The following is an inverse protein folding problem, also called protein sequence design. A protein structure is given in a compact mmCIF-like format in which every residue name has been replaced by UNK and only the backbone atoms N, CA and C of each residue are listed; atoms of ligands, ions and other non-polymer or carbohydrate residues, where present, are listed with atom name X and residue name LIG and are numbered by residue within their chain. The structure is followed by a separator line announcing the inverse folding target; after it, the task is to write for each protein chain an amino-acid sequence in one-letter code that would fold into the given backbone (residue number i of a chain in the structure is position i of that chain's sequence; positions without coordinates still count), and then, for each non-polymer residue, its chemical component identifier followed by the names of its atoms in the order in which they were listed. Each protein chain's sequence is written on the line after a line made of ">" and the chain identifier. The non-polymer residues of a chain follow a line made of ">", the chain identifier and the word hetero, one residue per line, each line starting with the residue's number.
data_IF_144775865687
#
_entry.id   IF_144775865687
#
_cell.length_a   1.000
_cell.length_b   1.000
_cell.length_c   1.000
_cell.angle_alpha   90.00
_cell.angle_beta   90.00
_cell.angle_gamma   90.00
#
_symmetry.space_group_name_H-M   'P 1'
#
loop_
_entity.id
_entity.type
_entity.pdbx_description
1 polymer ?
#
# COMPACT_ATOMS: atom_id res chain seq x y z
N UNK A 1 -38.50 23.25 -40.90
CA UNK A 1 -38.58 21.90 -39.77
C UNK A 1 -37.93 20.99 -39.74
N UNK A 2 -37.88 20.62 -38.70
CA UNK A 2 -36.44 19.86 -37.99
C UNK A 2 -36.39 18.08 -38.72
N UNK A 3 -35.76 17.16 -39.40
CA UNK A 3 -35.64 15.98 -39.66
C UNK A 3 -34.82 15.42 -38.45
N UNK A 4 -34.90 14.63 -37.47
CA UNK A 4 -34.32 13.92 -36.88
C UNK A 4 -34.32 12.38 -37.20
N UNK A 5 -33.18 12.51 -37.57
CA UNK A 5 -32.93 10.79 -37.89
C UNK A 5 -32.26 9.79 -36.60
N UNK A 6 -32.83 9.08 -35.92
CA UNK A 6 -32.63 7.84 -35.00
C UNK A 6 -31.61 6.79 -35.93
N UNK A 7 -30.91 7.02 -35.64
CA UNK A 7 -29.89 5.79 -35.98
C UNK A 7 -29.67 5.05 -34.56
N UNK A 8 -30.77 4.11 -34.25
CA UNK A 8 -30.10 2.54 -33.57
C UNK A 8 -29.50 1.82 -34.28
N UNK A 9 -28.14 1.71 -33.68
CA UNK A 9 -27.26 0.61 -33.99
C UNK A 9 -27.18 -0.41 -33.04
N UNK A 10 -28.09 -1.39 -33.50
CA UNK A 10 -27.83 -2.76 -32.84
C UNK A 10 -26.48 -3.42 -33.20
N UNK A 11 -25.30 -3.75 -31.89
CA UNK A 11 -24.58 -4.30 -32.25
C UNK A 11 -24.21 -5.79 -31.06
N UNK A 12 -24.28 -6.83 -31.73
CA UNK A 12 -24.35 -8.17 -31.20
C UNK A 12 -22.99 -8.82 -31.97
N UNK A 13 -22.11 -8.94 -30.47
CA UNK A 13 -21.01 -9.53 -30.56
C UNK A 13 -21.00 -10.39 -29.39
N UNK A 14 -21.12 -11.88 -29.28
CA UNK A 14 -20.69 -12.72 -28.10
C UNK A 14 -18.95 -12.76 -28.77
N UNK A 15 -18.47 -13.21 -27.32
CA UNK A 15 -17.15 -13.60 -27.24
C UNK A 15 -17.02 -14.06 -25.90
N UNK A 16 -17.57 -14.96 -25.08
CA UNK A 16 -16.47 -16.66 -25.09
C UNK A 16 -14.64 -16.31 -24.63
N UNK A 17 -14.36 -15.78 -23.50
CA UNK A 17 -13.87 -15.61 -23.14
C UNK A 17 -13.09 -15.84 -21.80
N UNK A 18 -12.90 -17.38 -21.56
CA UNK A 18 -12.21 -17.64 -20.45
C UNK A 18 -11.36 -16.89 -19.91
N UNK A 19 -11.99 -16.47 -18.42
CA UNK A 19 -11.41 -15.53 -17.76
C UNK A 19 -9.72 -16.39 -16.62
N UNK A 20 -8.90 -16.58 -17.32
CA UNK A 20 -7.96 -16.92 -16.34
C UNK A 20 -7.39 -15.90 -15.23
N UNK A 21 -8.09 -15.79 -14.19
CA UNK A 21 -7.39 -16.02 -12.49
C UNK A 21 -6.94 -13.95 -12.68
N UNK A 22 -6.95 -13.03 -12.82
CA UNK A 22 -6.92 -11.57 -12.22
C UNK A 22 -7.67 -12.03 -10.77
N UNK A 23 -6.32 -12.16 -10.00
CA UNK A 23 -6.74 -11.98 -8.51
C UNK A 23 -6.21 -10.67 -8.20
N UNK A 24 -6.84 -9.63 -8.65
CA UNK A 24 -6.87 -8.60 -8.33
C UNK A 24 -7.66 -8.62 -6.79
N UNK A 25 -7.12 -8.83 -5.48
CA UNK A 25 -7.78 -7.99 -4.59
C UNK A 25 -8.10 -6.63 -4.55
N UNK A 26 -9.34 -6.21 -5.08
CA UNK A 26 -9.63 -4.80 -5.60
C UNK A 26 -9.81 -5.07 -3.83
N UNK A 27 -9.67 -3.92 -3.01
CA UNK A 27 -10.37 -2.95 -2.36
C UNK A 27 -11.06 -2.37 -3.39
N UNK A 28 -12.18 -2.85 -3.55
CA UNK A 28 -13.32 -1.74 -4.31
C UNK A 28 -13.53 -0.92 -3.14
N UNK A 29 -13.56 0.07 -3.45
CA UNK A 29 -14.32 1.30 -2.43
C UNK A 29 -14.75 0.98 -0.96
N UNK A 30 -13.38 0.40 -0.05
CA UNK A 30 -13.57 0.61 1.29
C UNK A 30 -13.73 1.86 1.53
N UNK A 31 -15.35 2.48 1.12
CA UNK A 31 -15.45 3.51 1.94
C UNK A 31 -15.94 2.48 3.46
N UNK A 32 -14.80 2.67 4.34
CA UNK A 32 -15.27 1.91 5.43
C UNK A 32 -16.13 2.79 6.01
N UNK A 33 -17.38 2.24 5.90
CA UNK A 33 -18.47 3.41 6.90
C UNK A 33 -17.08 3.46 8.37
N UNK A 34 -17.05 4.33 8.71
CA UNK A 34 -15.92 4.42 10.12
C UNK A 34 -17.26 4.37 10.99
N UNK A 35 -16.75 3.18 11.57
CA UNK A 35 -17.86 3.17 12.79
C UNK A 35 -17.67 4.14 13.59
N UNK A 36 -18.00 4.80 14.34
CA UNK A 36 -18.17 5.87 15.28
C UNK A 36 -17.06 5.16 17.01
N UNK A 37 -16.08 4.71 16.74
CA UNK A 37 -15.32 4.20 17.53
C UNK A 37 -13.95 4.35 17.35
N UNK A 38 -13.09 4.59 16.30
CA UNK A 38 -12.01 4.94 15.80
C UNK A 38 -11.08 6.52 16.70
N UNK A 39 -10.93 6.65 17.49
CA UNK A 39 -10.20 7.73 18.17
C UNK A 39 -9.12 8.72 17.02
N UNK A 40 -9.76 10.10 16.83
CA UNK A 40 -9.76 10.65 15.80
C UNK A 40 -7.94 10.84 14.94
N UNK A 41 -6.63 10.33 15.70
CA UNK A 41 -5.70 9.72 15.25
C UNK A 41 -5.50 8.68 14.56
N UNK A 42 -6.34 7.67 14.51
CA UNK A 42 -6.20 6.37 13.65
C UNK A 42 -6.72 6.30 12.13
N UNK A 43 -7.74 7.67 11.71
CA UNK A 43 -7.98 8.00 10.80
C UNK A 43 -7.04 8.62 9.96
N UNK A 44 -6.16 9.13 10.62
CA UNK A 44 -5.51 10.12 10.31
C UNK A 44 -4.14 8.99 9.50
N UNK A 45 -3.37 8.02 10.95
CA UNK A 45 -2.49 7.44 10.44
C UNK A 45 -3.41 6.43 9.19
N UNK A 46 -4.13 5.84 9.03
CA UNK A 46 -4.68 4.60 7.60
C UNK A 46 -4.86 5.65 6.52
N UNK A 47 -5.12 6.87 6.77
CA UNK A 47 -5.22 7.89 5.75
C UNK A 47 -3.41 7.89 5.31
N UNK A 48 -2.41 8.17 5.96
CA UNK A 48 -1.30 7.96 5.75
C UNK A 48 -0.71 6.70 5.15
N UNK A 49 -0.81 5.74 5.75
CA UNK A 49 -1.15 4.12 4.85
C UNK A 49 -1.55 4.36 3.64
N UNK A 50 -2.65 4.63 3.38
CA UNK A 50 -3.00 4.39 1.96
C UNK A 50 -1.85 5.08 0.89
N UNK A 51 -1.53 6.90 1.27
CA UNK A 51 -1.30 7.62 0.30
C UNK A 51 0.68 6.88 0.85
N UNK A 52 0.86 6.32 1.68
CA UNK A 52 2.35 5.86 1.43
C UNK A 52 2.57 4.77 0.99
N UNK A 53 1.67 3.72 0.60
CA UNK A 53 1.29 2.57 -0.33
C UNK A 53 1.27 3.16 -1.68
N UNK A 54 0.61 4.52 -1.82
CA UNK A 54 0.43 5.01 -3.52
C UNK A 54 1.71 5.63 -3.73
N UNK A 55 2.59 5.88 -2.50
CA UNK A 55 4.01 6.36 -3.04
C UNK A 55 4.95 5.08 -3.38
N UNK A 56 4.34 4.07 -2.62
CA UNK A 56 5.72 2.72 -3.00
C UNK A 56 5.22 2.38 -4.15
N UNK A 57 3.78 2.78 -4.46
CA UNK A 57 3.39 2.27 -6.24
C UNK A 57 4.23 2.91 -7.56
N UNK A 58 4.36 4.35 -7.08
CA UNK A 58 4.49 5.23 -7.54
C UNK A 58 5.85 5.04 -7.66
N UNK A 59 7.28 4.69 -6.54
CA UNK A 59 8.48 4.79 -6.90
C UNK A 59 8.43 3.24 -7.93
N UNK A 60 8.00 2.04 -7.49
CA UNK A 60 8.23 1.26 -8.55
C UNK A 60 7.95 1.03 -10.19
N UNK A 61 7.28 2.49 -10.12
CA UNK A 61 6.85 2.88 -11.50
C UNK A 61 8.23 3.62 -12.12
N UNK A 62 9.17 4.09 -11.45
CA UNK A 62 10.05 5.00 -11.70
C UNK A 62 11.74 4.02 -11.38
N UNK A 63 11.34 2.53 -10.95
CA UNK A 63 12.47 2.10 -10.68
C UNK A 63 12.11 0.32 -10.96
N UNK A 64 13.29 0.02 -11.43
CA UNK A 64 12.80 -1.71 -12.21
C UNK A 64 12.71 -2.49 -10.74
N UNK A 65 12.59 -2.07 -9.43
CA UNK A 65 12.52 -2.72 -8.62
C UNK A 65 12.35 -1.97 -7.44
N UNK A 66 11.52 -2.47 -6.04
CA UNK A 66 11.29 -1.88 -5.08
C UNK A 66 12.60 -1.71 -4.10
N UNK A 67 13.16 -0.82 -3.29
CA UNK A 67 14.32 -0.58 -2.50
C UNK A 67 14.42 -1.59 -1.72
N UNK A 68 15.56 -1.86 -2.09
CA UNK A 68 16.87 -3.53 -0.96
C UNK A 68 18.18 -2.48 -0.09
N UNK A 69 18.85 -1.22 -1.36
CA UNK A 69 19.75 -0.79 -0.40
C UNK A 69 19.53 0.40 0.43
N UNK A 70 20.22 0.78 1.20
CA UNK A 70 20.32 1.95 2.09
C UNK A 70 19.86 3.22 1.60
N UNK A 71 20.25 3.43 0.33
CA UNK A 71 20.09 4.57 -0.26
C UNK A 71 18.46 4.63 -1.15
N UNK A 72 18.37 3.36 -1.43
CA UNK A 72 16.93 3.25 -2.33
C UNK A 72 15.91 3.28 -1.08
N UNK A 73 16.42 2.84 -0.14
CA UNK A 73 15.23 2.69 1.35
C UNK A 73 14.78 4.75 1.81
N UNK A 74 15.71 5.45 1.91
CA UNK A 74 16.27 7.02 1.81
C UNK A 74 15.40 7.11 0.89
N UNK A 75 15.44 7.34 0.06
CA UNK A 75 14.62 7.51 -1.34
C UNK A 75 12.99 7.36 -1.76
N UNK A 76 13.25 6.02 -1.20
CA UNK A 76 11.40 5.85 -1.07
C UNK A 76 10.39 6.44 0.44
N UNK A 77 11.56 6.66 1.79
CA UNK A 77 10.87 7.23 2.61
C UNK A 77 10.82 8.82 2.61
N UNK A 78 11.64 9.34 1.28
CA UNK A 78 11.18 10.78 0.89
C UNK A 78 10.29 11.10 0.36
N UNK A 79 9.75 9.92 -0.48
CA UNK A 79 8.66 10.16 -1.79
C UNK A 79 7.68 9.60 -0.97
N UNK A 80 7.57 8.88 0.03
CA UNK A 80 6.78 8.47 1.17
C UNK A 80 6.01 10.18 1.76
N UNK A 81 7.48 10.39 2.55
CA UNK A 81 6.42 11.83 3.20
C UNK A 81 6.24 12.79 2.20
N UNK A 82 7.10 12.98 0.97
CA UNK A 82 6.28 14.13 0.14
C UNK A 82 5.34 13.47 -0.34
N UNK A 83 4.44 12.41 -0.15
CA UNK A 83 2.94 12.14 -0.95
C UNK A 83 2.26 12.40 0.60
N UNK A 84 2.30 12.41 1.57
CA UNK A 84 1.42 12.64 2.76
C UNK A 84 1.66 13.55 3.42
N UNK A 85 2.88 14.20 3.01
CA UNK A 85 2.77 15.25 4.26
C UNK A 85 2.48 16.69 3.22
N UNK A 86 1.83 17.55 3.97
CA UNK A 86 1.22 18.98 3.01
C UNK A 86 2.54 19.49 3.39
N UNK A 87 3.58 19.40 4.40
CA UNK A 87 4.62 20.67 4.83
C UNK A 87 5.70 20.15 4.01
N UNK A 88 6.75 20.95 4.05
CA UNK A 88 7.93 20.60 3.39
C UNK A 88 8.60 19.93 4.72
N UNK A 89 9.38 18.67 4.09
CA UNK A 89 10.40 18.62 5.34
C UNK A 89 11.74 19.44 5.45
N UNK A 90 11.88 18.94 7.12
CA UNK A 90 12.87 19.79 7.83
C UNK A 90 14.75 19.23 7.17
N UNK A 91 15.05 19.57 6.81
CA UNK A 91 16.49 19.12 5.88
C UNK A 91 17.22 18.78 6.71
N UNK A 92 17.26 18.93 8.31
CA UNK A 92 18.05 18.71 9.04
C UNK A 92 17.89 17.33 9.48
N UNK A 93 16.59 16.36 9.16
CA UNK A 93 16.02 15.36 9.29
C UNK A 93 16.55 14.79 8.60
N UNK A 94 17.24 13.61 8.69
CA UNK A 94 17.67 12.48 8.25
C UNK A 94 17.11 11.21 7.88
N UNK A 95 16.87 9.99 7.35
CA UNK A 95 17.01 9.13 7.88
C UNK A 95 17.45 8.24 8.70
N UNK A 96 17.19 7.35 10.00
CA UNK A 96 18.47 7.09 10.55
C UNK A 96 17.45 5.32 10.91
N UNK A 97 18.51 4.80 11.05
CA UNK A 97 18.51 3.02 11.10
C UNK A 97 18.08 2.86 12.71
N UNK A 98 16.73 2.16 12.90
CA UNK A 98 16.61 1.66 13.87
C UNK A 98 16.61 0.37 14.04
N UNK A 99 17.53 -0.77 14.61
CA UNK A 99 17.31 -1.82 14.39
C UNK A 99 17.01 -2.26 12.75
N UNK A 100 16.00 -3.06 12.20
CA UNK A 100 15.73 -3.60 11.28
C UNK A 100 15.08 -2.92 9.97
N UNK A 101 14.73 -1.61 11.48
CA UNK A 101 14.17 -0.34 9.87
C UNK A 101 14.80 0.62 9.91
N UNK A 102 14.98 1.15 8.30
CA UNK A 102 15.11 2.57 8.31
C UNK A 102 14.11 3.39 8.18
N UNK A 103 14.24 4.80 9.16
CA UNK A 103 12.52 5.27 9.58
C UNK A 103 13.28 6.71 9.38
N UNK A 104 12.10 7.43 8.83
CA UNK A 104 11.89 8.98 8.12
C UNK A 104 10.68 9.40 9.03
N UNK A 105 10.65 10.59 10.23
CA UNK A 105 9.20 11.09 10.70
C UNK A 105 8.52 9.80 11.04
N UNK A 106 7.14 9.57 10.85
CA UNK A 106 6.40 8.32 10.87
C UNK A 106 6.40 7.34 10.04
N UNK A 107 7.14 7.37 9.45
CA UNK A 107 7.30 6.21 7.95
C UNK A 107 8.52 5.18 8.85
N UNK A 108 8.04 4.09 8.52
CA UNK A 108 9.73 2.77 8.66
C UNK A 108 9.45 2.13 7.07
N UNK A 109 10.78 1.64 6.94
CA UNK A 109 10.72 0.68 5.63
C UNK A 109 11.80 0.29 6.12
N UNK A 110 11.20 -1.67 5.74
CA UNK A 110 12.56 -2.53 6.20
C UNK A 110 12.39 -3.56 4.62
N UNK A 111 13.43 -3.93 4.40
CA UNK A 111 13.73 -5.31 2.99
C UNK A 111 13.52 -6.49 4.14
N UNK A 112 12.61 -7.10 4.04
CA UNK A 112 11.81 -8.60 4.15
C UNK A 112 11.38 -9.76 2.96
N UNK A 113 12.38 -10.06 2.75
CA UNK A 113 11.88 -11.17 1.01
C UNK A 113 11.16 -12.11 2.34
N UNK A 114 10.40 -12.70 3.24
CA UNK A 114 9.97 -13.83 3.72
C UNK A 114 8.23 -12.73 3.27
N UNK A 115 8.07 -11.59 3.05
CA UNK A 115 6.73 -11.19 3.00
C UNK A 115 6.49 -12.21 2.01
N UNK A 116 6.83 -12.57 0.51
CA UNK A 116 6.51 -13.50 -0.07
C UNK A 116 5.54 -14.60 0.15
N UNK A 117 5.84 -15.11 1.72
CA UNK A 117 4.61 -15.89 2.12
C UNK A 117 4.16 -15.58 3.28
N UNK A 118 4.06 -14.45 3.07
CA UNK A 118 2.91 -14.01 4.39
C UNK A 118 1.86 -14.93 4.82
N UNK A 119 1.74 -15.20 6.07
CA UNK A 119 0.50 -15.97 6.71
C UNK A 119 -1.00 -15.52 6.43
N UNK A 120 -2.32 -16.08 5.27
CA UNK A 120 -3.03 -15.82 5.25
C UNK A 120 -3.85 -16.45 5.85
N UNK A 121 -4.57 -15.71 6.96
CA UNK A 121 -5.06 -16.51 7.93
C UNK A 121 -7.09 -15.85 7.39
N UNK A 122 -7.79 -16.44 7.08
CA UNK A 122 -9.37 -16.20 7.04
C UNK A 122 -9.01 -15.03 5.99
N UNK A 123 -8.52 -15.18 4.86
CA UNK A 123 -8.65 -14.19 3.54
C UNK A 123 -7.62 -12.57 4.13
N UNK A 124 -7.01 -12.50 5.26
CA UNK A 124 -5.94 -11.44 5.56
C UNK A 124 -4.75 -11.77 5.49
N UNK A 125 -3.90 -10.97 5.88
CA UNK A 125 -2.46 -11.43 5.52
C UNK A 125 -1.93 -10.98 7.49
N UNK A 126 -1.93 -11.51 8.26
CA UNK A 126 -1.17 -11.58 9.08
C UNK A 126 0.25 -10.93 9.25
N UNK A 127 0.86 -10.10 10.20
CA UNK A 127 1.85 -9.69 10.46
C UNK A 127 3.20 -10.19 10.84
N UNK A 128 4.31 -10.62 11.00
CA UNK A 128 5.24 -11.75 11.12
C UNK A 128 4.79 -11.61 13.49
N UNK A 129 4.96 -12.53 13.64
CA UNK A 129 5.37 -13.28 14.87
C UNK A 129 6.01 -12.45 15.74
N UNK A 130 7.02 -12.19 15.14
CA UNK A 130 8.15 -11.36 15.87
C UNK A 130 8.06 -9.45 15.25
N UNK A 131 6.96 -9.53 15.36
CA UNK A 131 6.75 -7.84 14.73
C UNK A 131 7.58 -6.92 15.96
N UNK A 132 8.49 -5.75 15.53
CA UNK A 132 8.71 -4.59 16.53
C UNK A 132 9.23 -3.87 15.71
N UNK A 133 7.50 -2.64 15.68
CA UNK A 133 7.79 -1.90 14.98
C UNK A 133 7.83 -0.56 16.02
N UNK A 134 8.64 0.85 15.24
CA UNK A 134 8.27 2.11 16.44
C UNK A 134 6.83 1.96 16.15
N UNK A 135 6.65 3.17 17.55
CA UNK A 135 5.17 3.53 17.74
C UNK A 135 4.69 4.78 17.10
N UNK A 136 3.16 4.31 16.83
CA UNK A 136 2.52 5.35 15.90
C UNK A 136 3.25 5.56 14.51
N UNK A 137 3.59 4.68 13.93
CA UNK A 137 4.12 4.87 12.67
C UNK A 137 3.43 3.86 11.56
N UNK A 138 3.66 4.43 10.55
CA UNK A 138 3.49 3.35 9.01
C UNK A 138 4.47 2.63 8.75
N UNK A 139 4.37 0.97 8.82
CA UNK A 139 5.16 0.63 8.60
C UNK A 139 5.78 -0.16 7.27
N UNK A 140 6.36 -0.18 6.17
CA UNK A 140 6.71 -0.62 4.76
C UNK A 140 7.53 -2.01 5.35
N UNK A 141 6.84 -3.19 4.55
CA UNK A 141 8.19 -3.88 4.23
C UNK A 141 8.06 -4.50 3.13
N UNK A 142 9.36 -4.45 2.02
CA UNK A 142 9.35 -4.56 0.99
C UNK A 142 10.24 -6.05 0.57
N UNK A 143 10.22 -7.39 -0.48
CA UNK A 143 10.78 -7.93 -0.71
C UNK A 143 11.86 -7.63 -1.64
N UNK A 144 12.51 -6.91 -1.83
CA UNK A 144 13.30 -6.15 -2.85
C UNK A 144 13.04 -5.96 -4.08
N UNK A 145 11.64 -6.66 -4.46
CA UNK A 145 11.78 -7.01 -5.92
C UNK A 145 10.35 -6.15 -6.21
N UNK A 146 9.54 -6.81 -6.20
CA UNK A 146 7.81 -6.60 -6.92
C UNK A 146 6.66 -6.56 -5.73
N UNK A 147 6.88 -6.91 -4.74
CA UNK A 147 6.33 -7.15 -3.39
C UNK A 147 6.35 -5.89 -2.08
N UNK A 148 5.28 -5.48 -1.71
CA UNK A 148 5.25 -4.85 -0.57
C UNK A 148 4.22 -5.51 0.57
N UNK A 149 4.65 -5.01 1.50
CA UNK A 149 3.08 -4.95 2.46
C UNK A 149 3.37 -3.66 3.43
N UNK A 150 2.40 -3.24 3.76
CA UNK A 150 2.30 -1.71 4.54
C UNK A 150 1.14 -2.05 5.77
N UNK A 151 1.65 -1.31 6.94
CA UNK A 151 0.73 -1.98 8.17
C UNK A 151 0.71 -0.31 8.90
N UNK A 152 -0.03 -0.16 10.16
CA UNK A 152 0.13 0.70 10.97
C UNK A 152 0.37 0.04 12.09
N UNK A 153 1.51 1.02 13.00
CA UNK A 153 2.00 0.43 14.34
C UNK A 153 1.25 1.54 15.49
N UNK A 154 0.15 0.98 16.25
CA UNK A 154 -0.60 1.47 17.26
C UNK A 154 0.54 2.33 18.21
N UNK A 155 0.16 2.50 19.43
CA UNK A 155 0.81 3.53 20.37
C UNK A 155 1.85 2.41 21.08
N UNK A 156 1.15 1.22 21.37
CA UNK A 156 2.00 -0.62 22.22
C UNK A 156 2.59 -0.72 21.04
N UNK A 157 3.09 -0.27 19.67
CA UNK A 157 4.07 -0.65 18.96
C UNK A 157 3.67 -1.77 17.72
N UNK A 158 2.19 -2.48 18.08
CA UNK A 158 1.85 -3.36 17.34
C UNK A 158 0.78 -3.16 16.54
N UNK A 159 0.70 -3.91 15.47
CA UNK A 159 -0.43 -3.11 14.63
C UNK A 159 -1.75 -2.77 14.75
N UNK A 160 -2.31 -1.80 14.10
CA UNK A 160 -3.69 -1.41 14.32
C UNK A 160 -4.62 -2.70 13.57
N UNK A 161 -5.81 -2.99 14.70
CA UNK A 161 -6.30 -3.85 13.89
C UNK A 161 -7.98 -3.30 13.60
N UNK A 162 -8.56 -3.67 12.75
CA UNK A 162 -9.82 -3.14 12.59
C UNK A 162 -10.84 -3.66 13.24
N UNK A 163 -11.49 -2.83 13.97
CA UNK A 163 -12.17 -2.61 15.09
C UNK A 163 -13.36 -3.72 14.95
N UNK A 164 -13.92 -3.98 13.51
CA UNK A 164 -14.96 -4.75 13.30
C UNK A 164 -14.30 -6.35 13.21
N UNK A 165 -13.01 -6.67 12.53
CA UNK A 165 -12.75 -8.18 12.04
C UNK A 165 -11.74 -8.38 13.01
N UNK A 166 -11.12 -7.14 13.97
CA UNK A 166 -10.49 -7.81 15.10
C UNK A 166 -8.85 -8.28 14.09
N UNK A 167 -8.61 -7.87 12.82
CA UNK A 167 -7.46 -8.48 12.20
C UNK A 167 -6.66 -7.10 11.99
N UNK A 168 -5.50 -7.09 11.90
CA UNK A 168 -4.50 -6.33 11.24
C UNK A 168 -4.97 -5.38 10.10
N UNK A 169 -5.35 -4.02 10.07
CA UNK A 169 -5.25 -3.02 8.88
C UNK A 169 -3.89 -3.62 7.75
N UNK A 170 -3.98 -3.99 6.85
CA UNK A 170 -3.24 -4.37 6.17
C UNK A 170 -2.76 -3.97 4.53
N UNK A 171 -2.08 -3.30 3.95
CA UNK A 171 -1.96 -3.28 2.55
C UNK A 171 -0.82 -3.88 1.99
N UNK A 172 -1.16 -5.40 0.97
CA UNK A 172 -0.71 -5.98 0.60
C UNK A 172 -0.35 -5.95 -0.68
N UNK A 173 0.84 -5.95 -1.62
CA UNK A 173 0.50 -5.68 -3.26
C UNK A 173 2.03 -6.32 -3.78
N UNK A 174 1.36 -6.76 -4.97
CA UNK A 174 2.49 -7.50 -5.99
C UNK A 174 1.70 -6.67 -7.20
N UNK A 175 3.43 -6.13 -7.54
CA UNK A 175 3.17 -5.33 -8.66
C UNK A 175 3.75 -6.07 -9.86
N UNK A 176 2.67 -6.62 -10.83
CA UNK A 176 4.05 -7.04 -12.29
C UNK A 176 4.79 -6.47 -12.94
N UNK A 177 5.66 -6.40 -13.29
CA UNK A 177 6.77 -5.89 -14.03
C UNK A 177 6.12 -6.12 -15.47
N UNK A 178 5.26 -6.77 -16.46
CA UNK A 178 5.34 -7.43 -17.13
C UNK A 178 3.24 -6.22 -17.71
N UNK A 179 2.79 -6.33 -16.46
CA UNK A 179 1.36 -6.36 -16.98
C UNK A 179 1.46 -4.51 -17.41
N UNK A 180 3.04 -3.42 -16.84
CA UNK A 180 2.15 -2.13 -17.23
C UNK A 180 2.99 -2.26 -19.01
N UNK A 181 3.26 -3.32 -19.63
CA UNK A 181 3.45 -3.03 -20.85
C UNK A 181 2.74 -3.21 -22.32
N UNK A 182 1.33 -3.65 -21.24
CA UNK A 182 0.37 -4.02 -22.26
C UNK A 182 -1.28 -2.22 -22.62
N UNK A 183 -0.37 -1.60 -22.25
CA UNK A 183 -1.04 -0.01 -21.86
C UNK A 183 -0.86 0.99 -22.65
N UNK A 184 0.12 0.63 -23.18
CA UNK A 184 0.96 1.72 -24.20
C UNK A 184 1.11 1.26 -25.80
#
# INVERSE_FOLDING_TARGET
>A
MMRILILCFVIWCGFGGLQVGRRVLFLESCQAQVSDGLLGGDEELIRQLNLAAGAMRSYRKTHERFPQLQPELDDALHAMFKAVSFTPANTEIVPQSRGIFRTYYQFAIAVDPSIRSLPIINGQYKPPNSWVAPTHTVVIFSDGQNQFAAWVAGQDGKPINDPTTHVPLIIYETIDPDAEKTQS
#
